data_IF_467133207344
#
_entry.id   IF_467133207344
#
_cell.length_a   1.000
_cell.length_b   1.000
_cell.length_c   1.000
_cell.angle_alpha   90.00
_cell.angle_beta   90.00
_cell.angle_gamma   90.00
#
_symmetry.space_group_name_H-M   'P 1'
#
loop_
_entity.id
_entity.type
_entity.pdbx_description
1 polymer ?
#
# COMPACT_ATOMS: atom_id res chain seq x y z
N UNK A 1 13.17 10.53 38.60
CA UNK A 1 12.15 9.83 38.09
C UNK A 1 10.98 9.78 38.53
N UNK A 2 10.03 11.04 38.35
CA UNK A 2 9.06 11.44 39.10
C UNK A 2 7.49 11.19 38.18
N UNK A 3 6.37 11.07 39.30
CA UNK A 3 4.97 9.78 38.73
C UNK A 3 4.54 10.50 37.50
N UNK A 4 4.64 11.38 37.58
CA UNK A 4 3.99 12.71 36.56
C UNK A 4 4.74 11.70 34.91
N UNK A 5 6.12 11.12 34.83
CA UNK A 5 6.56 10.87 33.86
C UNK A 5 5.91 9.25 33.79
N UNK A 6 5.95 8.53 34.73
CA UNK A 6 5.50 7.24 34.68
C UNK A 6 3.56 7.09 34.19
N UNK A 7 2.89 8.43 34.60
CA UNK A 7 1.62 8.37 34.20
C UNK A 7 1.44 9.32 32.40
N UNK A 8 2.58 10.06 32.25
CA UNK A 8 2.76 10.27 30.47
C UNK A 8 2.91 8.73 29.49
N UNK A 9 4.19 8.73 30.23
CA UNK A 9 3.99 7.26 29.27
C UNK A 9 2.71 6.10 29.37
N UNK A 10 2.07 5.54 30.92
CA UNK A 10 1.15 5.13 30.90
C UNK A 10 0.04 5.44 29.79
N UNK A 11 -0.09 7.21 29.78
CA UNK A 11 -0.97 7.52 28.77
C UNK A 11 -0.37 7.29 27.04
N UNK A 12 0.91 7.67 26.77
CA UNK A 12 1.21 7.87 25.58
C UNK A 12 0.87 5.95 25.00
N UNK A 13 0.98 4.98 25.75
CA UNK A 13 1.30 3.40 25.59
C UNK A 13 -0.51 2.68 25.45
N UNK A 14 -1.51 3.49 25.94
CA UNK A 14 -2.33 3.37 25.92
C UNK A 14 -3.04 4.42 24.17
N UNK A 15 -3.06 5.06 24.10
CA UNK A 15 -3.21 6.04 22.89
C UNK A 15 -2.58 5.51 21.78
N UNK A 16 -1.39 4.50 22.17
CA UNK A 16 -0.68 3.82 20.48
C UNK A 16 -1.74 2.91 20.64
N UNK A 17 -2.16 1.96 21.32
CA UNK A 17 -3.30 0.69 21.24
C UNK A 17 -4.36 1.24 20.29
N UNK A 18 -4.77 2.34 20.53
CA UNK A 18 -6.19 2.95 20.05
C UNK A 18 -5.74 3.03 18.50
N UNK A 19 -4.38 2.93 17.71
CA UNK A 19 -3.97 3.37 16.50
C UNK A 19 -4.58 1.98 15.70
N UNK A 20 -5.97 1.95 14.67
CA UNK A 20 -5.94 0.85 13.97
C UNK A 20 -4.73 0.28 13.41
N UNK A 21 -4.42 -1.31 13.41
CA UNK A 21 -3.34 -2.10 12.97
C UNK A 21 -4.00 -1.46 11.40
N UNK A 22 -2.92 -1.37 10.84
CA UNK A 22 -3.16 -1.24 8.99
C UNK A 22 -3.12 -2.72 8.38
N UNK A 23 -4.82 -2.88 8.21
CA UNK A 23 -4.79 -4.43 7.85
C UNK A 23 -4.84 -4.35 5.84
N UNK A 24 -4.43 -3.13 5.57
CA UNK A 24 -4.54 -3.13 4.07
C UNK A 24 -4.55 -1.70 3.28
N UNK A 25 -4.17 -1.67 2.21
CA UNK A 25 -3.77 -0.18 1.60
C UNK A 25 -5.29 0.06 1.17
N UNK A 26 -5.36 1.73 0.79
CA UNK A 26 -6.15 2.08 -0.28
C UNK A 26 -5.45 2.64 -1.41
N UNK A 27 -6.07 3.59 -1.89
CA UNK A 27 -5.84 4.33 -3.43
C UNK A 27 -4.34 4.62 -3.27
N UNK A 28 -4.35 5.36 -1.81
CA UNK A 28 -3.04 6.34 -1.93
C UNK A 28 -1.89 5.35 -1.29
N UNK A 29 -1.74 4.10 -0.83
CA UNK A 29 -1.25 3.15 0.06
C UNK A 29 -0.63 2.65 -1.37
N UNK A 30 -1.46 1.99 -2.42
CA UNK A 30 -0.83 1.87 -3.60
C UNK A 30 -0.21 2.38 -4.53
N UNK A 31 -1.10 3.62 -4.57
CA UNK A 31 0.15 4.45 -5.38
C UNK A 31 1.46 4.75 -5.18
N UNK A 32 1.23 5.14 -3.57
CA UNK A 32 2.88 5.48 -3.28
C UNK A 32 3.77 4.17 -2.99
N UNK A 33 3.43 2.97 -2.93
CA UNK A 33 4.18 2.08 -2.75
C UNK A 33 4.68 1.67 -4.34
N UNK A 34 4.11 1.80 -5.45
CA UNK A 34 4.24 1.83 -7.06
C UNK A 34 5.31 2.92 -7.04
N UNK A 35 4.85 3.72 -6.82
CA UNK A 35 5.82 4.89 -7.19
C UNK A 35 7.31 4.76 -6.16
N UNK A 36 7.61 4.26 -5.04
CA UNK A 36 8.73 4.20 -4.90
C UNK A 36 9.32 2.68 -5.57
N UNK A 37 8.33 1.96 -5.70
CA UNK A 37 8.85 0.70 -6.35
C UNK A 37 9.45 0.71 -7.65
N UNK A 38 8.84 1.90 -8.77
CA UNK A 38 8.97 2.30 -10.00
C UNK A 38 10.50 2.63 -9.89
N UNK A 39 10.83 3.87 -9.03
CA UNK A 39 12.29 4.48 -8.85
C UNK A 39 13.27 3.29 -9.02
N UNK A 40 12.87 2.18 -8.09
CA UNK A 40 14.31 1.51 -7.55
C UNK A 40 14.03 -0.02 -8.98
N UNK A 41 13.57 0.13 -10.20
CA UNK A 41 13.82 -0.82 -11.27
C UNK A 41 15.02 -0.58 -11.51
N UNK A 42 15.43 -1.96 -11.96
CA UNK A 42 16.46 -1.75 -12.92
C UNK A 42 16.21 -1.15 -14.18
N UNK A 43 17.30 -0.69 -15.01
CA UNK A 43 16.94 -0.42 -16.57
C UNK A 43 16.27 -0.97 -16.95
N UNK A 44 16.52 -2.48 -17.63
CA UNK A 44 16.16 -3.84 -18.02
C UNK A 44 14.36 -3.67 -17.39
N UNK A 45 14.19 -3.79 -16.13
CA UNK A 45 12.73 -3.92 -15.54
C UNK A 45 11.96 -2.43 -15.97
N UNK A 46 12.08 -1.55 -15.82
CA UNK A 46 11.75 -0.11 -15.88
C UNK A 46 11.43 -0.25 -17.96
N UNK A 47 12.21 -0.60 -18.72
CA UNK A 47 11.95 -0.67 -20.10
C UNK A 47 10.64 -1.88 -19.85
N UNK A 48 11.10 -2.96 -19.39
CA UNK A 48 9.83 -3.75 -19.10
C UNK A 48 8.78 -3.53 -19.24
N UNK A 49 8.37 -2.84 -17.45
CA UNK A 49 7.10 -2.21 -17.21
C UNK A 49 6.47 -1.57 -18.16
N UNK A 50 7.17 -0.47 -18.72
CA UNK A 50 6.88 1.03 -19.30
C UNK A 50 6.23 0.33 -21.04
N UNK A 51 6.93 -1.24 -21.68
CA UNK A 51 6.09 -1.48 -22.70
C UNK A 51 5.21 -2.70 -22.36
N UNK A 52 4.79 -2.86 -20.97
CA UNK A 52 3.61 -3.61 -20.77
C UNK A 52 2.47 -2.86 -19.88
N UNK A 53 3.03 -1.67 -19.97
CA UNK A 53 1.72 -0.54 -19.24
C UNK A 53 0.75 0.22 -20.61
N UNK A 54 -0.65 0.08 -20.16
CA UNK A 54 -1.47 0.74 -21.48
C UNK A 54 -0.87 2.30 -21.78
N UNK A 55 -1.12 2.99 -22.47
CA UNK A 55 -1.00 4.00 -23.05
C UNK A 55 -1.73 4.98 -22.19
N UNK A 56 -2.67 4.84 -21.70
CA UNK A 56 -3.24 5.18 -20.64
C UNK A 56 -2.67 5.86 -19.63
N UNK A 57 -1.68 5.06 -19.49
CA UNK A 57 -0.79 5.07 -17.85
C UNK A 57 0.30 6.10 -17.92
N UNK A 58 0.92 6.51 -19.64
CA UNK A 58 1.75 7.52 -20.09
C UNK A 58 3.14 6.70 -19.04
N UNK A 59 3.25 5.50 -18.89
CA UNK A 59 4.63 5.05 -18.41
C UNK A 59 4.76 5.26 -16.97
N UNK A 60 3.45 5.91 -16.18
CA UNK A 60 3.46 5.40 -14.91
C UNK A 60 2.69 4.29 -14.48
N UNK A 61 3.41 3.72 -13.50
CA UNK A 61 3.29 2.13 -12.53
C UNK A 61 2.00 2.44 -11.85
N UNK A 62 2.45 3.51 -10.82
CA UNK A 62 1.36 3.95 -9.83
C UNK A 62 0.30 4.38 -10.23
N UNK A 63 0.11 4.37 -11.43
CA UNK A 63 -1.49 5.30 -12.66
C UNK A 63 -2.02 3.98 -12.32
N UNK A 64 -1.73 2.56 -12.33
CA UNK A 64 -2.54 1.36 -12.21
C UNK A 64 -2.25 0.57 -11.43
N UNK A 65 -1.53 0.95 -9.96
CA UNK A 65 -1.65 -0.51 -9.11
C UNK A 65 -3.12 -0.44 -8.47
N UNK A 66 -4.14 0.64 -8.50
CA UNK A 66 -5.49 0.43 -8.12
C UNK A 66 -5.82 -0.46 -8.77
N UNK A 67 -6.13 -0.88 -9.76
CA UNK A 67 -6.45 -1.46 -11.08
C UNK A 67 -7.30 -3.15 -10.21
N UNK A 68 -6.59 -3.75 -9.65
CA UNK A 68 -6.73 -5.13 -9.10
C UNK A 68 -8.11 -4.45 -7.96
N UNK A 69 -7.53 -3.70 -7.06
CA UNK A 69 -9.13 -3.73 -6.23
C UNK A 69 -10.60 -2.93 -6.85
N UNK A 70 -10.33 -2.32 -8.10
CA UNK A 70 -11.78 -1.64 -9.00
C UNK A 70 -12.14 -3.51 -8.98
N UNK A 71 -10.91 -4.38 -10.05
CA UNK A 71 -11.77 -5.14 -10.89
C UNK A 71 -12.07 -6.67 -9.84
N UNK A 72 -11.63 -6.78 -8.59
CA UNK A 72 -12.02 -7.48 -8.04
C UNK A 72 -13.75 -8.21 -7.95
N UNK A 73 -14.89 -6.74 -8.10
CA UNK A 73 -15.91 -6.60 -8.30
C UNK A 73 -16.54 -7.45 -9.53
N UNK A 74 -15.51 -7.07 -10.95
CA UNK A 74 -16.01 -7.87 -11.98
C UNK A 74 -15.72 -9.18 -12.27
N UNK A 75 -14.08 -9.65 -11.52
CA UNK A 75 -13.76 -10.55 -11.48
C UNK A 75 -13.67 -11.08 -9.70
N UNK A 76 -14.74 -12.00 -9.31
CA UNK A 76 -14.94 -12.30 -7.93
C UNK A 76 -14.28 -13.31 -7.61
N UNK A 77 -13.69 -14.51 -8.51
CA UNK A 77 -12.57 -15.16 -7.91
C UNK A 77 -11.15 -14.36 -7.65
N UNK A 78 -11.28 -12.67 -7.89
CA UNK A 78 -9.46 -12.29 -7.61
C UNK A 78 -9.62 -11.54 -5.81
N UNK A 79 -11.56 -11.45 -5.73
CA UNK A 79 -11.55 -10.82 -4.48
C UNK A 79 -10.11 -11.67 -2.91
N UNK A 80 -10.51 -12.85 -3.04
CA UNK A 80 -9.38 -13.71 -2.10
C UNK A 80 -8.32 -13.22 -2.20
N UNK A 81 -7.50 -12.92 -3.34
CA UNK A 81 -6.34 -12.73 -3.70
C UNK A 81 -5.23 -11.49 -2.94
N UNK A 82 -6.16 -10.98 -2.59
CA UNK A 82 -5.56 -9.91 -1.73
C UNK A 82 -5.63 -9.49 -0.35
N UNK A 83 -5.91 -10.52 0.32
CA UNK A 83 -5.19 -11.20 1.96
C UNK A 83 -4.99 -12.53 2.12
N UNK A 84 -4.49 -12.86 3.30
CA UNK A 84 -4.35 -13.89 3.41
C UNK A 84 -4.75 -14.09 5.23
N UNK A 85 -5.67 -14.93 5.29
CA UNK A 85 -6.74 -14.79 6.63
C UNK A 85 -5.92 -16.18 7.52
N UNK A 86 -5.38 -15.68 8.90
CA UNK A 86 -4.54 -16.69 9.52
C UNK A 86 -5.23 -17.56 10.58
#
# INVERSE_FOLDING_TARGET
MGGSEFMWIGKATLLLQLIPGILGWGKDGHYTICKIAQEYLSEDASVAVKELLPDSAQGDLASVCLWPDEIRFHYHWSGPLHYVDP
#
